data_IF_676301744805
#
_entry.id   IF_676301744805
#
_cell.length_a   1.000
_cell.length_b   1.000
_cell.length_c   1.000
_cell.angle_alpha   90.00
_cell.angle_beta   90.00
_cell.angle_gamma   90.00
#
_symmetry.space_group_name_H-M   'P 1'
#
loop_
_entity.id
_entity.type
_entity.pdbx_description
1 polymer ?
#
# COMPACT_ATOMS: atom_id res chain seq x y z
N UNK A 1 5.93 -4.36 37.91
CA UNK A 1 5.62 -6.05 36.83
C UNK A 1 4.03 -5.87 36.47
N UNK A 2 3.41 -5.08 35.85
CA UNK A 2 2.28 -4.83 35.22
C UNK A 2 1.60 -6.24 34.73
N UNK A 3 0.60 -6.66 35.31
CA UNK A 3 0.02 -7.83 34.55
C UNK A 3 -0.02 -7.48 33.06
N UNK A 4 0.28 -8.14 32.30
CA UNK A 4 0.02 -8.55 31.18
C UNK A 4 -1.72 -8.80 31.02
N UNK A 5 -2.10 -7.73 30.24
CA UNK A 5 -3.94 -8.31 29.95
C UNK A 5 -3.30 -8.95 29.24
N UNK A 6 -4.18 -10.16 29.19
CA UNK A 6 -4.49 -10.93 28.13
C UNK A 6 -5.14 -10.22 26.87
N UNK A 7 -4.88 -9.13 25.77
CA UNK A 7 -4.78 -8.57 24.81
C UNK A 7 -4.20 -9.35 23.76
N UNK A 8 -6.04 -9.70 23.35
CA UNK A 8 -6.36 -10.84 22.10
C UNK A 8 -5.61 -10.15 21.22
N UNK A 9 -4.72 -10.38 20.20
CA UNK A 9 -4.45 -10.38 18.89
C UNK A 9 -5.17 -9.95 18.09
N UNK A 10 -6.59 -10.35 17.80
CA UNK A 10 -7.82 -9.77 17.14
C UNK A 10 -8.11 -8.24 17.54
N UNK A 11 -7.63 -7.85 18.70
CA UNK A 11 -7.83 -6.53 19.23
C UNK A 11 -6.94 -5.57 18.33
N UNK A 12 -5.70 -6.11 18.61
CA UNK A 12 -4.49 -5.42 18.31
C UNK A 12 -5.06 -5.17 15.90
N UNK A 13 -5.60 -6.59 15.72
CA UNK A 13 -5.50 -6.35 14.24
C UNK A 13 -6.75 -5.15 14.36
N UNK A 14 -7.94 -5.17 14.60
CA UNK A 14 -8.92 -4.37 14.49
C UNK A 14 -8.60 -2.96 15.09
N UNK A 15 -7.58 -2.59 16.25
CA UNK A 15 -7.13 -1.33 16.31
C UNK A 15 -6.40 -0.77 15.06
N UNK A 16 -5.51 -1.40 14.35
CA UNK A 16 -4.94 -1.49 13.01
C UNK A 16 -5.66 -1.06 11.51
N UNK A 17 -6.65 -1.65 11.66
CA UNK A 17 -7.62 -1.72 10.54
C UNK A 17 -8.87 -0.31 10.79
N UNK A 18 -8.93 0.07 12.29
CA UNK A 18 -9.31 1.47 12.53
C UNK A 18 -8.42 2.29 12.17
N UNK A 19 -7.15 2.36 12.41
CA UNK A 19 -5.99 3.28 12.64
C UNK A 19 -6.12 3.74 10.99
N UNK A 20 -6.08 2.75 10.12
CA UNK A 20 -5.97 2.48 8.58
C UNK A 20 -7.48 2.99 7.98
N UNK A 21 -8.13 3.30 8.69
CA UNK A 21 -9.75 3.88 7.87
C UNK A 21 -9.48 5.61 8.35
N UNK A 22 -9.17 5.83 9.60
CA UNK A 22 -8.77 6.87 9.91
C UNK A 22 -7.64 7.91 9.25
N UNK A 23 -6.69 7.23 8.22
CA UNK A 23 -5.12 7.51 7.67
C UNK A 23 -5.54 7.50 6.10
N UNK A 24 -5.47 8.75 5.43
CA UNK A 24 -5.60 8.71 3.77
C UNK A 24 -3.95 7.82 3.73
N UNK A 25 -4.31 7.13 2.32
CA UNK A 25 -3.08 7.37 1.55
C UNK A 25 -2.30 8.12 0.97
N UNK A 26 -1.32 7.87 1.21
CA UNK A 26 -0.61 8.78 1.42
C UNK A 26 -0.24 9.45 -0.09
N UNK A 27 -0.28 8.54 -1.15
CA UNK A 27 -0.21 8.92 -2.04
C UNK A 27 -1.77 9.94 -3.17
N UNK A 28 -2.66 9.83 -2.30
CA UNK A 28 -4.15 10.72 -2.14
C UNK A 28 -3.75 11.72 -1.49
N UNK A 29 -3.26 11.77 -0.55
CA UNK A 29 -3.00 12.72 0.33
C UNK A 29 -2.29 14.32 0.03
N UNK A 30 -1.25 13.47 -1.11
CA UNK A 30 -0.30 14.69 -1.65
C UNK A 30 -0.93 14.22 -3.72
N UNK A 31 -2.40 14.27 -4.00
CA UNK A 31 -2.69 14.28 -4.94
C UNK A 31 -2.34 15.97 -5.60
N UNK A 32 -2.37 16.11 -6.67
CA UNK A 32 -2.99 17.75 -7.23
C UNK A 32 -4.03 17.57 -6.96
N UNK A 33 -4.68 19.32 -7.06
CA UNK A 33 -6.06 19.44 -6.27
C UNK A 33 -6.96 19.34 -6.91
N UNK A 34 -6.99 19.36 -8.66
CA UNK A 34 -7.56 19.07 -9.75
C UNK A 34 -8.06 17.51 -9.70
N UNK A 35 -6.82 16.82 -9.61
CA UNK A 35 -6.89 15.13 -9.44
C UNK A 35 -7.60 14.62 -8.43
N UNK A 36 -7.63 15.33 -6.98
CA UNK A 36 -8.36 15.02 -5.58
C UNK A 36 -9.87 15.32 -5.68
N UNK A 37 -10.19 16.82 -6.71
CA UNK A 37 -11.96 16.82 -7.15
C UNK A 37 -12.42 15.33 -8.14
N UNK A 38 -11.35 14.80 -8.95
CA UNK A 38 -11.73 14.12 -9.95
C UNK A 38 -11.44 12.86 -9.10
N UNK A 39 -10.89 12.56 -7.73
CA UNK A 39 -10.58 11.30 -7.53
C UNK A 39 -12.03 11.21 -6.81
N UNK A 40 -12.63 12.46 -6.09
CA UNK A 40 -13.77 12.26 -5.16
C UNK A 40 -14.95 12.10 -6.33
N UNK A 41 -14.78 13.00 -7.41
CA UNK A 41 -16.22 12.29 -8.85
C UNK A 41 -16.10 11.03 -9.11
N UNK A 42 -15.14 10.53 -9.24
CA UNK A 42 -14.63 9.23 -9.37
C UNK A 42 -15.25 8.01 -8.09
N UNK A 43 -15.19 8.27 -7.12
CA UNK A 43 -15.70 7.50 -6.06
C UNK A 43 -17.51 8.01 -5.75
N UNK A 44 -18.02 9.06 -6.11
CA UNK A 44 -19.23 9.02 -6.40
C UNK A 44 -19.87 8.64 -7.34
N UNK A 45 -19.00 8.58 -8.49
CA UNK A 45 -20.21 7.69 -9.92
C UNK A 45 -20.52 6.53 -9.43
N UNK A 46 -18.60 5.74 -9.15
CA UNK A 46 -18.93 4.55 -8.46
C UNK A 46 -19.86 3.78 -7.57
N UNK A 47 -20.08 4.90 -6.39
CA UNK A 47 -20.96 4.48 -5.46
C UNK A 47 -22.44 4.13 -5.97
N UNK A 48 -23.22 6.14 -6.91
CA UNK A 48 -24.14 6.31 -7.11
C UNK A 48 -24.24 4.77 -8.60
N UNK A 49 -23.54 4.37 -9.42
CA UNK A 49 -23.95 3.73 -10.41
C UNK A 49 -23.19 1.88 -10.55
N UNK A 50 -22.38 1.82 -9.53
CA UNK A 50 -22.05 0.17 -9.27
C UNK A 50 -22.78 -0.57 -9.72
N UNK A 51 -24.24 -0.48 -9.75
CA UNK A 51 -25.38 -1.63 -10.19
C UNK A 51 -25.69 -1.32 -12.07
N UNK A 52 -25.20 -0.25 -12.43
CA UNK A 52 -25.57 0.19 -13.83
C UNK A 52 -24.24 0.40 -14.75
N UNK A 53 -23.97 -1.10 -15.58
CA UNK A 53 -22.07 -0.61 -15.78
C UNK A 53 -22.16 0.61 -17.22
N UNK A 54 -23.40 0.32 -18.42
CA UNK A 54 -23.61 1.18 -18.94
C UNK A 54 -23.36 3.01 -18.44
N UNK A 55 -24.22 3.13 -17.56
CA UNK A 55 -24.31 4.69 -17.47
C UNK A 55 -23.21 5.04 -16.28
N UNK A 56 -22.54 3.62 -15.75
CA UNK A 56 -21.08 4.18 -14.90
C UNK A 56 -19.81 4.43 -15.79
N UNK A 57 -20.02 3.66 -17.04
CA UNK A 57 -19.38 4.17 -18.18
C UNK A 57 -19.48 5.48 -19.14
N UNK A 58 -20.74 5.56 -19.05
CA UNK A 58 -20.79 6.87 -19.41
C UNK A 58 -20.38 8.07 -18.62
N UNK A 59 -21.01 7.87 -17.45
CA UNK A 59 -20.18 8.91 -16.45
C UNK A 59 -18.72 9.42 -16.28
N UNK A 60 -18.24 8.30 -16.11
CA UNK A 60 -16.95 8.58 -16.51
C UNK A 60 -15.90 8.63 -17.76
N UNK A 61 -16.74 8.71 -18.93
CA UNK A 61 -16.11 8.91 -19.77
C UNK A 61 -16.65 10.33 -19.97
N UNK A 62 -17.05 11.44 -19.19
CA UNK A 62 -17.74 12.92 -18.96
C UNK A 62 -16.40 13.50 -17.95
N UNK A 63 -15.06 12.64 -17.20
CA UNK A 63 -15.00 13.19 -16.46
C UNK A 63 -13.51 13.33 -17.23
N UNK A 64 -13.38 14.54 -17.62
CA UNK A 64 -12.09 15.09 -18.46
C UNK A 64 -10.59 14.83 -17.82
N UNK A 65 -10.58 15.35 -16.55
CA UNK A 65 -9.28 14.59 -15.98
C UNK A 65 -9.09 13.04 -15.34
N UNK A 66 -10.30 12.24 -15.97
CA UNK A 66 -10.10 10.83 -15.47
C UNK A 66 -8.73 10.27 -16.05
N UNK A 67 -8.27 10.60 -17.15
CA UNK A 67 -6.75 10.23 -18.07
C UNK A 67 -5.79 10.00 -17.69
N UNK A 68 -5.66 11.90 -16.79
CA UNK A 68 -4.28 12.32 -15.73
C UNK A 68 -4.46 11.60 -14.69
N UNK A 69 -5.62 11.20 -14.01
CA UNK A 69 -5.85 10.82 -12.41
C UNK A 69 -4.79 9.05 -12.70
N UNK A 70 -5.12 8.16 -13.66
CA UNK A 70 -4.77 6.92 -14.16
C UNK A 70 -3.10 7.28 -14.76
N UNK A 71 -2.99 8.48 -15.51
CA UNK A 71 -1.48 8.53 -16.25
C UNK A 71 -0.89 8.87 -14.26
N UNK A 72 -1.34 9.97 -13.41
CA UNK A 72 -0.72 9.87 -12.40
C UNK A 72 -0.07 8.41 -11.56
N UNK A 73 -1.04 7.55 -11.39
CA UNK A 73 -1.02 6.52 -10.29
C UNK A 73 -0.16 5.81 -11.07
N UNK A 74 -0.08 5.71 -12.74
CA UNK A 74 0.44 4.73 -13.30
C UNK A 74 2.31 5.27 -13.06
N UNK A 75 2.46 6.03 -13.48
CA UNK A 75 3.55 6.90 -13.41
C UNK A 75 4.59 6.61 -11.98
N UNK A 76 3.68 7.18 -10.62
CA UNK A 76 3.92 6.58 -9.42
C UNK A 76 3.92 5.11 -8.86
N UNK A 77 3.33 4.50 -10.04
CA UNK A 77 3.47 2.86 -9.60
C UNK A 77 4.96 2.09 -10.15
N UNK A 78 5.34 3.10 -11.25
CA UNK A 78 6.73 2.83 -11.75
C UNK A 78 7.62 3.56 -11.09
N UNK A 79 7.54 4.36 -10.78
CA UNK A 79 8.44 5.04 -9.99
C UNK A 79 8.87 4.61 -8.63
N UNK A 80 7.65 4.22 -7.72
CA UNK A 80 7.69 3.27 -6.71
C UNK A 80 8.24 2.02 -6.83
N UNK A 81 8.45 1.60 -8.23
CA UNK A 81 8.89 -0.07 -8.23
C UNK A 81 10.71 -0.02 -8.86
N UNK A 82 10.72 1.52 -9.45
CA UNK A 82 12.18 0.92 -9.43
C UNK A 82 13.32 1.94 -8.30
N UNK A 83 12.59 2.60 -7.69
CA UNK A 83 13.04 3.38 -6.36
C UNK A 83 13.63 2.25 -5.09
N UNK A 84 14.65 2.03 -4.61
CA UNK A 84 14.56 0.85 -3.52
C UNK A 84 13.97 1.93 -2.15
N UNK A 85 14.23 3.33 -1.85
CA UNK A 85 13.54 3.65 -0.83
C UNK A 85 12.38 4.43 -1.57
N UNK A 86 10.79 4.02 -1.06
CA UNK A 86 9.79 5.39 -0.84
C UNK A 86 9.86 6.53 -0.44
N UNK A 87 10.32 7.13 -0.24
CA UNK A 87 10.43 8.31 0.25
C UNK A 87 9.48 9.26 0.27
N UNK A 88 8.29 10.11 1.30
CA UNK A 88 7.42 10.58 1.38
C UNK A 88 7.67 12.24 0.41
N UNK A 89 8.93 12.63 0.52
CA UNK A 89 9.38 13.52 -0.09
C UNK A 89 9.49 13.14 -2.10
N UNK A 90 9.44 12.32 -2.58
CA UNK A 90 9.29 11.55 -3.74
C UNK A 90 7.77 11.79 -3.73
N UNK A 91 7.02 11.69 -3.47
CA UNK A 91 5.66 11.49 -3.62
C UNK A 91 5.21 12.95 -3.21
N UNK A 92 5.32 13.63 -2.63
CA UNK A 92 5.62 14.91 -2.41
C UNK A 92 5.46 15.73 -3.85
N UNK A 93 7.20 15.59 -4.37
CA UNK A 93 7.88 16.60 -4.87
C UNK A 93 7.15 16.16 -6.24
N UNK A 94 6.86 14.82 -6.57
CA UNK A 94 6.54 14.18 -8.01
C UNK A 94 5.18 14.88 -8.11
N UNK A 95 4.40 15.16 -7.09
CA UNK A 95 3.00 15.67 -6.76
C UNK A 95 3.07 17.28 -7.50
N UNK A 96 4.21 18.12 -6.94
CA UNK A 96 3.94 19.16 -6.60
C UNK A 96 4.66 19.75 -8.25
N UNK A 97 5.42 18.51 -9.41
CA UNK A 97 5.93 18.59 -10.34
C UNK A 97 4.62 18.44 -11.56
N UNK A 98 3.38 17.19 -11.26
CA UNK A 98 2.37 17.28 -11.94
C UNK A 98 1.34 18.27 -11.81
N UNK A 99 1.07 19.26 -10.87
CA UNK A 99 0.44 20.03 -10.86
C UNK A 99 0.84 20.90 -11.73
N UNK A 100 2.27 20.91 -11.91
CA UNK A 100 2.82 21.87 -13.06
C UNK A 100 2.35 21.88 -14.60
N UNK A 101 1.48 20.61 -14.56
CA UNK A 101 1.43 19.99 -16.67
C UNK A 101 0.14 20.87 -16.37
N UNK A 102 0.39 21.96 -16.96
CA UNK A 102 -1.09 22.48 -17.83
C UNK A 102 -1.52 21.59 -19.32
N UNK A 103 -3.07 21.10 -19.08
CA UNK A 103 -2.74 20.31 -20.34
C UNK A 103 -2.85 19.19 -20.76
N UNK A 104 -3.09 18.74 -21.62
CA UNK A 104 -2.52 17.49 -22.48
C UNK A 104 -1.38 16.85 -21.57
N UNK A 105 -1.01 15.36 -21.56
CA UNK A 105 0.46 15.16 -21.16
C UNK A 105 1.03 14.86 -22.69
N UNK A 106 2.47 15.23 -22.31
CA UNK A 106 3.20 15.54 -23.32
C UNK A 106 4.53 14.94 -22.77
N UNK A 107 5.56 14.41 -23.76
CA UNK A 107 6.69 13.79 -23.39
C UNK A 107 7.64 15.02 -22.88
N UNK A 108 7.47 16.12 -23.58
CA UNK A 108 8.36 17.10 -22.86
C UNK A 108 8.02 17.46 -21.40
N UNK A 109 6.63 17.06 -21.03
CA UNK A 109 6.43 17.47 -19.53
C UNK A 109 6.63 16.38 -18.83
N UNK A 110 6.65 14.89 -19.55
CA UNK A 110 7.63 13.93 -18.80
C UNK A 110 8.89 13.92 -18.41
N UNK A 111 9.68 14.59 -19.56
CA UNK A 111 10.93 14.86 -19.43
C UNK A 111 11.27 15.93 -18.70
N UNK A 112 10.51 17.14 -18.08
CA UNK A 112 10.72 17.92 -17.13
C UNK A 112 10.22 17.11 -15.76
N UNK A 113 9.54 16.16 -15.18
CA UNK A 113 9.21 15.80 -14.13
C UNK A 113 10.61 14.60 -14.25
N UNK A 114 11.13 14.04 -14.66
CA UNK A 114 12.35 13.05 -14.40
C UNK A 114 13.11 14.08 -14.35
N UNK A 115 13.41 14.73 -15.08
CA UNK A 115 15.14 15.52 -14.65
C UNK A 115 14.18 16.13 -13.37
N UNK A 116 13.73 16.83 -12.80
CA UNK A 116 13.33 17.73 -11.71
C UNK A 116 13.50 15.99 -10.79
N UNK A 117 13.52 15.19 -11.07
CA UNK A 117 13.22 13.62 -9.67
C UNK A 117 14.72 13.14 -9.92
N UNK A 118 16.01 13.99 -10.67
CA UNK A 118 17.03 13.13 -11.09
C UNK A 118 17.71 12.72 -9.63
N UNK A 119 17.44 13.33 -8.31
CA UNK A 119 18.05 13.15 -7.04
C UNK A 119 17.19 12.13 -6.65
N UNK A 120 16.50 11.82 -6.85
CA UNK A 120 15.57 10.57 -6.50
C UNK A 120 15.70 9.65 -7.22
N UNK A 121 16.14 9.10 -8.55
CA UNK A 121 15.70 8.54 -9.91
C UNK A 121 17.02 8.58 -10.32
N UNK A 122 17.53 7.02 -10.54
CA UNK A 122 18.67 6.80 -11.15
C UNK A 122 18.83 6.53 -13.05
N UNK A 123 18.64 7.80 -13.56
CA UNK A 123 18.86 7.21 -15.30
C UNK A 123 17.82 7.62 -16.02
N UNK A 124 18.42 8.11 -17.41
CA UNK A 124 17.78 8.61 -18.36
C UNK A 124 16.79 7.53 -19.19
N UNK A 125 16.39 6.36 -18.78
CA UNK A 125 15.81 5.32 -18.98
C UNK A 125 14.51 4.81 -18.56
N UNK A 126 14.01 6.16 -17.60
CA UNK A 126 13.01 6.27 -16.87
C UNK A 126 11.96 6.52 -18.06
N UNK A 127 12.55 7.77 -19.08
CA UNK A 127 11.61 8.68 -19.65
C UNK A 127 10.89 7.55 -20.61
N UNK A 128 11.36 6.75 -21.56
CA UNK A 128 11.33 5.85 -22.66
C UNK A 128 10.61 4.71 -21.70
N UNK A 129 10.73 4.43 -21.06
CA UNK A 129 9.39 3.69 -20.30
C UNK A 129 8.04 3.92 -19.91
N UNK A 130 8.42 5.57 -19.28
CA UNK A 130 7.12 6.31 -19.03
C UNK A 130 6.45 5.99 -20.31
N UNK A 131 6.59 6.84 -21.74
CA UNK A 131 6.48 6.75 -22.41
C UNK A 131 5.68 5.69 -23.14
N UNK A 132 6.33 4.50 -22.93
CA UNK A 132 5.49 3.19 -23.26
C UNK A 132 4.70 3.12 -22.73
N UNK A 133 4.64 3.08 -21.56
CA UNK A 133 3.25 2.81 -20.43
C UNK A 133 2.19 3.74 -20.56
N UNK A 134 2.14 4.96 -21.10
CA UNK A 134 1.34 5.82 -21.13
C UNK A 134 0.51 5.28 -22.90
N UNK A 135 1.50 4.70 -23.64
CA UNK A 135 1.06 4.65 -24.72
C UNK A 135 0.35 3.16 -24.84
N UNK A 136 1.00 2.42 -23.75
CA UNK A 136 0.03 1.02 -23.43
C UNK A 136 -1.49 1.34 -22.68
N UNK A 137 -1.49 2.43 -21.85
CA UNK A 137 -2.91 2.66 -21.33
C UNK A 137 -3.32 3.26 -22.24
N UNK A 138 -3.28 3.94 -23.44
CA UNK A 138 -4.39 4.34 -24.06
C UNK A 138 -4.90 3.45 -24.85
N UNK A 139 -3.90 2.21 -25.58
CA UNK A 139 -4.01 1.07 -26.06
C UNK A 139 -5.12 0.09 -25.59
N UNK A 140 -5.07 0.13 -24.66
CA UNK A 140 -5.89 -0.79 -23.30
C UNK A 140 -7.39 0.14 -23.17
N UNK A 141 -7.38 1.46 -23.71
CA UNK A 141 -8.47 2.13 -23.62
C UNK A 141 -8.71 3.13 -22.03
N UNK A 142 -7.67 3.56 -21.56
CA UNK A 142 -7.17 4.72 -20.53
C UNK A 142 -7.62 3.82 -19.54
N UNK A 143 -8.93 3.68 -18.67
CA UNK A 143 -9.10 3.39 -17.85
C UNK A 143 -10.75 1.92 -17.93
N UNK A 144 -10.88 2.09 -18.91
CA UNK A 144 -11.90 1.08 -19.54
C UNK A 144 -11.10 -0.73 -18.74
N UNK A 145 -10.06 -0.52 -19.25
CA UNK A 145 -9.34 -1.99 -18.81
C UNK A 145 -9.62 -1.62 -17.45
N UNK A 146 -9.43 -1.04 -16.31
CA UNK A 146 -9.17 -1.01 -14.91
C UNK A 146 -10.81 -1.73 -14.50
N UNK A 147 -12.03 -0.40 -14.96
CA UNK A 147 -13.32 -0.75 -14.67
C UNK A 147 -14.07 -2.29 -15.23
N UNK A 148 -13.56 -2.82 -16.08
CA UNK A 148 -13.62 -4.31 -16.67
C UNK A 148 -13.62 -4.90 -15.41
N UNK A 149 -12.58 -5.04 -14.67
CA UNK A 149 -11.50 -5.92 -13.95
C UNK A 149 -12.47 -6.50 -13.00
N UNK A 150 -12.81 -8.13 -12.88
CA UNK A 150 -13.83 -8.80 -11.62
C UNK A 150 -12.94 -9.37 -11.16
N UNK A 151 -11.60 -10.15 -11.24
CA UNK A 151 -10.71 -10.74 -10.43
C UNK A 151 -9.88 -10.03 -9.91
N UNK A 152 -9.42 -10.28 -9.06
CA UNK A 152 -7.82 -9.53 -8.38
C UNK A 152 -6.92 -10.33 -8.87
N UNK A 153 -7.09 -11.30 -9.34
CA UNK A 153 -5.60 -12.27 -10.15
C UNK A 153 -5.42 -12.09 -11.55
N UNK A 154 -6.32 -11.32 -11.71
CA UNK A 154 -6.35 -10.88 -13.55
C UNK A 154 -6.17 -9.72 -13.82
N UNK A 155 -6.52 -8.90 -12.66
CA UNK A 155 -6.19 -7.21 -12.68
C UNK A 155 -4.66 -7.12 -12.42
N UNK A 156 -3.69 -7.76 -11.28
CA UNK A 156 -2.44 -8.09 -11.09
C UNK A 156 -1.60 -8.69 -12.13
N UNK A 157 -2.31 -9.28 -13.60
CA UNK A 157 -1.69 -9.46 -14.67
C UNK A 157 -1.80 -8.82 -15.85
N UNK A 158 -2.98 -7.92 -15.51
CA UNK A 158 -3.21 -6.78 -16.45
C UNK A 158 -2.11 -5.73 -16.25
N UNK A 159 -2.24 -5.08 -14.80
CA UNK A 159 -1.43 -3.88 -14.29
C UNK A 159 -0.06 -4.49 -14.80
N UNK A 160 0.72 -5.57 -14.74
CA UNK A 160 1.67 -6.00 -14.85
C UNK A 160 1.95 -6.05 -16.46
N UNK A 161 1.41 -5.85 -17.23
CA UNK A 161 1.20 -5.87 -18.69
C UNK A 161 1.12 -4.71 -19.27
N UNK A 162 0.21 -3.67 -18.62
CA UNK A 162 0.03 -2.23 -18.88
C UNK A 162 1.23 -1.56 -19.00
N UNK A 163 2.07 -1.58 -17.25
CA UNK A 163 2.44 -0.55 -16.64
C UNK A 163 3.73 -1.23 -16.46
N UNK A 164 4.22 -2.44 -16.40
CA UNK A 164 5.18 -3.05 -16.11
C UNK A 164 6.21 -3.98 -16.74
N UNK A 165 5.66 -3.90 -18.36
CA UNK A 165 6.08 -4.47 -19.34
C UNK A 165 6.35 -6.09 -19.04
N UNK A 166 5.67 -6.82 -18.80
CA UNK A 166 5.15 -8.77 -17.74
C UNK A 166 6.35 -8.45 -17.09
N UNK A 167 7.21 -7.17 -16.27
CA UNK A 167 7.98 -7.75 -15.17
C UNK A 167 7.83 -8.54 -14.34
N UNK A 168 8.96 -8.65 -13.87
CA UNK A 168 8.59 -9.54 -12.06
C UNK A 168 9.72 -9.18 -11.62
N UNK A 169 9.79 -9.85 -9.94
CA UNK A 169 10.60 -9.34 -9.00
C UNK A 169 9.92 -8.96 -8.29
N UNK A 170 10.41 -8.56 -6.85
CA UNK A 170 9.97 -7.79 -5.35
C UNK A 170 9.68 -6.35 -6.00
N UNK A 171 10.35 -5.54 -6.34
CA UNK A 171 10.33 -4.66 -6.98
C UNK A 171 9.22 -3.91 -7.37
N UNK A 172 8.93 -4.86 -8.46
CA UNK A 172 7.93 -4.66 -9.67
C UNK A 172 7.01 -5.14 -8.71
N UNK A 173 6.83 -5.78 -8.06
CA UNK A 173 5.60 -6.64 -6.93
C UNK A 173 5.35 -5.14 -5.82
N UNK A 174 6.05 -4.55 -5.70
CA UNK A 174 5.95 -3.37 -4.84
C UNK A 174 4.74 -2.52 -5.82
N UNK A 175 5.30 -2.16 -6.48
CA UNK A 175 4.60 -1.23 -7.65
C UNK A 175 3.17 -1.57 -8.13
N UNK A 176 2.99 -2.94 -8.34
CA UNK A 176 1.83 -3.84 -8.77
C UNK A 176 0.85 -2.97 -7.80
N UNK A 177 1.06 -4.08 -6.59
CA UNK A 177 0.40 -3.80 -5.38
C UNK A 177 0.40 -2.18 -4.87
N UNK A 178 1.07 -1.27 -5.24
CA UNK A 178 0.47 0.16 -4.95
C UNK A 178 -0.77 0.37 -5.96
N UNK A 179 -0.10 0.08 -7.18
CA UNK A 179 -1.47 0.64 -8.37
C UNK A 179 -3.03 0.10 -7.80
N UNK A 180 -2.53 -1.18 -7.73
CA UNK A 180 -3.81 -1.63 -7.19
C UNK A 180 -4.54 -1.33 -6.34
N UNK A 181 -4.10 -1.52 -5.00
CA UNK A 181 -4.54 -0.66 -3.88
C UNK A 181 -5.05 0.43 -4.17
N UNK A 182 -4.79 0.97 -4.55
CA UNK A 182 -5.35 2.51 -5.10
C UNK A 182 -6.55 2.56 -5.84
N UNK A 183 -6.67 1.57 -6.55
CA UNK A 183 -8.26 1.24 -7.64
C UNK A 183 -8.97 0.11 -7.04
N UNK A 184 -8.83 -0.41 -5.88
CA UNK A 184 -9.54 -1.80 -5.77
C UNK A 184 -10.49 -1.57 -4.36
N UNK A 185 -10.39 -0.39 -3.60
CA UNK A 185 -10.51 -0.16 -2.38
C UNK A 185 -11.74 1.02 -2.14
N UNK A 186 -12.88 0.79 -1.60
CA UNK A 186 -14.05 1.92 -1.44
C UNK A 186 -13.34 3.53 -0.44
N UNK A 187 -12.53 2.93 0.51
CA UNK A 187 -11.74 4.15 1.01
C UNK A 187 -10.87 4.76 -0.32
N UNK A 188 -10.13 4.49 -1.20
CA UNK A 188 -9.40 5.25 -2.13
C UNK A 188 -10.40 5.64 -3.74
N UNK A 189 -9.73 5.10 -4.50
CA UNK A 189 -10.29 5.49 -6.38
C UNK A 189 -11.36 4.21 -6.43
N UNK A 190 -12.33 3.62 -6.01
CA UNK A 190 -12.56 2.32 -6.30
C UNK A 190 -13.13 2.14 -7.98
N UNK A 191 -12.61 2.54 -8.73
CA UNK A 191 -12.52 2.57 -10.33
C UNK A 191 -12.77 0.68 -10.23
N UNK A 192 -12.05 -0.01 -10.16
CA UNK A 192 -11.96 -1.28 -10.35
C UNK A 192 -13.35 -1.85 -8.99
N UNK A 193 -14.43 -1.37 -9.70
CA UNK A 193 -15.88 -1.46 -8.82
C UNK A 193 -16.22 -2.92 -8.38
N UNK A 194 -16.16 -3.63 -9.43
CA UNK A 194 -16.46 -5.11 -9.46
C UNK A 194 -15.58 -6.02 -8.55
N UNK A 195 -14.41 -5.45 -8.56
CA UNK A 195 -13.52 -5.79 -6.98
C UNK A 195 -14.04 -5.11 -5.97
N UNK A 196 -13.99 -3.97 -5.56
CA UNK A 196 -13.46 -3.24 -4.61
C UNK A 196 -15.37 -3.47 -3.66
N UNK A 197 -16.16 -3.67 -4.31
CA UNK A 197 -17.51 -4.44 -3.24
C UNK A 197 -17.90 -5.89 -3.54
N UNK A 198 -16.83 -6.23 -4.24
CA UNK A 198 -16.62 -7.76 -3.51
C UNK A 198 -16.15 -8.15 -2.87
N UNK A 199 -16.37 -8.04 -1.17
CA UNK A 199 -15.93 -8.68 -0.16
C UNK A 199 -15.18 -10.01 -0.70
N UNK A 200 -15.36 -10.78 -1.05
CA UNK A 200 -14.75 -12.22 -1.50
C UNK A 200 -13.62 -12.03 -2.94
N UNK A 201 -13.17 -11.12 -3.20
CA UNK A 201 -12.45 -10.54 -4.19
C UNK A 201 -11.28 -9.75 -3.38
N UNK A 202 -11.94 -8.45 -2.68
CA UNK A 202 -11.10 -7.82 -1.69
C UNK A 202 -10.11 -8.62 -0.77
N UNK A 203 -11.10 -9.38 0.02
CA UNK A 203 -10.09 -9.87 0.61
C UNK A 203 -8.89 -11.12 0.20
N UNK A 204 -8.67 -11.14 -0.96
CA UNK A 204 -7.65 -12.25 -1.89
C UNK A 204 -6.58 -10.94 -1.87
N UNK A 205 -6.12 -9.97 -1.34
CA UNK A 205 -5.32 -8.64 -1.35
C UNK A 205 -4.56 -9.12 -0.89
N UNK A 206 -3.33 -10.03 -1.42
CA UNK A 206 -2.00 -10.29 -0.55
C UNK A 206 -1.51 -8.57 -0.63
N UNK A 207 -1.33 -8.13 0.74
CA UNK A 207 -0.64 -6.98 1.29
C UNK A 207 1.11 -7.34 0.89
N UNK A 208 1.74 -6.05 0.66
CA UNK A 208 3.36 -6.34 -0.12
C UNK A 208 4.09 -7.01 1.30
N UNK A 209 3.20 -5.93 2.49
CA UNK A 209 4.17 -6.68 3.46
C UNK A 209 6.05 -5.66 4.02
N UNK A 210 6.20 -4.53 3.55
CA UNK A 210 7.39 -3.56 3.72
C UNK A 210 7.76 -3.81 5.22
N UNK A 211 8.85 -2.88 5.70
CA UNK A 211 10.03 -3.12 6.57
C UNK A 211 8.65 -2.33 7.89
N UNK A 212 7.66 -1.35 7.40
CA UNK A 212 7.22 -0.73 8.63
C UNK A 212 5.94 -1.50 8.92
N UNK A 213 5.11 -1.78 7.93
CA UNK A 213 4.12 -3.16 8.57
C UNK A 213 4.51 -4.52 8.65
N UNK A 214 5.67 -5.07 8.40
CA UNK A 214 6.42 -5.81 9.17
C UNK A 214 6.82 -6.15 10.74
N UNK A 215 7.28 -4.41 10.93
CA UNK A 215 8.12 -3.94 12.11
C UNK A 215 6.60 -4.11 13.06
N UNK A 216 5.74 -3.53 12.94
CA UNK A 216 4.28 -3.33 13.62
C UNK A 216 3.44 -4.79 13.76
N UNK A 217 3.19 -5.23 12.73
CA UNK A 217 2.75 -6.75 13.04
C UNK A 217 3.48 -7.47 13.98
N UNK A 218 4.80 -7.26 13.79
CA UNK A 218 5.51 -8.30 14.96
C UNK A 218 5.55 -7.39 16.34
N UNK A 219 5.50 -6.28 16.54
CA UNK A 219 6.16 -5.53 17.54
C UNK A 219 5.03 -6.01 18.49
N UNK A 220 3.20 -5.73 17.42
CA UNK A 220 2.54 -5.13 18.45
C UNK A 220 1.95 -6.79 18.91
N UNK A 221 2.06 -7.72 18.55
CA UNK A 221 2.20 -9.03 18.64
C UNK A 221 0.33 -9.32 18.17
N UNK A 222 0.34 -8.94 16.85
CA UNK A 222 -0.88 -9.43 15.99
C UNK A 222 -1.44 -10.42 15.85
N UNK A 223 0.39 -11.08 15.33
CA UNK A 223 0.46 -12.53 15.03
C UNK A 223 0.27 -13.72 15.95
N UNK A 224 0.53 -13.85 16.88
CA UNK A 224 0.54 -14.68 18.07
C UNK A 224 -0.37 -15.72 18.16
N UNK A 225 -1.93 -15.12 17.92
CA UNK A 225 -3.11 -16.41 17.66
C UNK A 225 -2.72 -16.92 15.88
N UNK A 226 -1.71 -17.13 15.50
CA UNK A 226 -1.71 -17.49 14.06
C UNK A 226 -1.03 -18.87 14.05
N UNK A 227 -1.53 -19.76 13.50
CA UNK A 227 -0.78 -21.66 13.53
C UNK A 227 -0.52 -21.66 12.09
N UNK A 228 0.96 -20.94 12.24
CA UNK A 228 2.17 -21.18 11.23
C UNK A 228 3.51 -21.78 11.78
N UNK A 229 3.90 -22.40 11.22
CA UNK A 229 5.56 -22.97 11.70
C UNK A 229 6.09 -21.40 12.17
N UNK A 230 6.18 -20.08 11.12
CA UNK A 230 6.94 -19.17 11.82
C UNK A 230 6.01 -18.44 12.81
N UNK A 231 5.18 -18.37 12.97
CA UNK A 231 4.54 -17.68 13.75
C UNK A 231 4.87 -18.23 15.09
N UNK A 232 4.97 -19.74 15.42
CA UNK A 232 5.27 -20.77 16.49
C UNK A 232 6.79 -20.26 16.73
N UNK A 233 8.04 -20.45 15.96
CA UNK A 233 9.35 -20.29 15.98
C UNK A 233 9.41 -19.01 16.46
N UNK A 234 8.55 -17.54 16.03
CA UNK A 234 8.54 -16.90 16.67
C UNK A 234 8.06 -16.41 17.81
N UNK A 235 7.19 -16.79 18.41
CA UNK A 235 6.83 -16.90 19.71
C UNK A 235 7.77 -18.00 20.62
N UNK A 236 8.20 -18.78 20.09
CA UNK A 236 9.14 -19.62 21.28
C UNK A 236 10.33 -18.47 21.24
N UNK A 237 11.09 -17.68 20.44
CA UNK A 237 12.13 -17.08 20.75
C UNK A 237 11.60 -15.68 21.23
N UNK A 238 10.46 -15.29 21.07
CA UNK A 238 9.85 -14.31 22.20
C UNK A 238 10.00 -14.69 23.79
N UNK A 239 9.27 -16.27 23.63
CA UNK A 239 9.28 -16.21 24.97
C UNK A 239 10.71 -16.76 25.79
N UNK A 240 11.65 -16.81 24.94
CA UNK A 240 12.70 -17.20 25.62
C UNK A 240 13.39 -15.95 26.00
N UNK A 241 13.21 -14.88 24.96
CA UNK A 241 13.99 -13.65 25.32
C UNK A 241 13.13 -13.25 26.47
N UNK A 242 11.99 -13.04 26.69
CA UNK A 242 10.92 -12.38 27.87
C UNK A 242 11.52 -13.01 29.33
N UNK A 243 11.87 -14.40 29.16
CA UNK A 243 12.48 -15.22 30.29
C UNK A 243 13.71 -15.04 30.45
N UNK A 244 14.29 -14.95 29.83
CA UNK A 244 16.19 -14.48 30.03
C UNK A 244 16.06 -12.67 30.80
N UNK A 245 15.12 -11.68 30.20
CA UNK A 245 14.73 -10.13 30.94
C UNK A 245 14.60 -10.59 32.27
N UNK A 246 13.39 -11.66 31.93
CA UNK A 246 13.12 -11.88 33.78
C UNK A 246 14.23 -12.29 34.45
N UNK A 247 15.17 -13.01 34.28
CA UNK A 247 16.64 -13.40 34.81
C UNK A 247 17.58 -12.54 34.98
N UNK A 248 17.23 -11.48 34.38
CA UNK A 248 18.39 -10.34 34.84
C UNK A 248 19.59 -10.25 33.43
N UNK A 249 19.58 -11.64 32.86
CA UNK A 249 20.48 -11.52 32.39
C UNK A 249 20.27 -10.57 30.96
N UNK A 250 21.71 -10.01 30.45
CA UNK A 250 22.17 -9.41 29.25
C UNK A 250 20.94 -10.48 27.98
N UNK A 251 20.54 -10.08 27.28
CA UNK A 251 19.54 -10.53 26.25
C UNK A 251 19.48 -10.22 24.86
N UNK A 252 20.04 -10.78 23.77
CA UNK A 252 20.24 -10.16 22.49
C UNK A 252 18.51 -10.03 21.66
N UNK A 253 18.50 -8.74 20.95
CA UNK A 253 17.29 -8.29 19.99
C UNK A 253 16.80 -9.78 19.61
N UNK A 254 15.63 -9.58 18.75
CA UNK A 254 15.57 -10.67 17.97
C UNK A 254 15.49 -10.59 16.07
N UNK A 255 16.22 -10.99 15.64
CA UNK A 255 16.68 -10.32 14.57
C UNK A 255 15.94 -11.28 13.62
N UNK A 256 14.87 -10.48 12.47
CA UNK A 256 14.13 -11.12 11.49
C UNK A 256 14.12 -10.50 10.23
N UNK A 257 14.23 -10.91 9.25
CA UNK A 257 14.68 -11.14 7.76
C UNK A 257 13.13 -10.60 7.41
N UNK A 258 12.88 -9.57 6.82
CA UNK A 258 11.58 -9.89 5.80
C UNK A 258 11.22 -10.75 5.35
N UNK A 259 11.78 -11.10 4.34
CA UNK A 259 11.70 -12.11 3.33
C UNK A 259 11.05 -13.66 4.03
N UNK A 260 11.46 -13.81 5.49
CA UNK A 260 11.39 -14.51 6.25
C UNK A 260 10.12 -15.37 7.33
N UNK A 261 9.55 -13.91 7.01
CA UNK A 261 7.88 -13.41 7.80
C UNK A 261 7.19 -12.77 7.36
N UNK A 262 7.06 -12.49 6.11
CA UNK A 262 6.44 -11.79 4.61
C UNK A 262 5.20 -12.71 4.58
N UNK A 263 5.16 -14.49 5.06
CA UNK A 263 3.98 -15.28 4.83
C UNK A 263 2.97 -14.93 6.02
N UNK A 264 3.75 -14.72 7.36
CA UNK A 264 3.12 -14.79 8.69
C UNK A 264 2.28 -13.34 8.18
N UNK A 265 3.13 -12.48 7.77
CA UNK A 265 2.59 -10.93 7.97
C UNK A 265 1.21 -10.80 7.28
N UNK A 266 1.09 -11.32 6.01
CA UNK A 266 0.03 -11.43 5.00
C UNK A 266 -0.91 -12.29 5.62
N UNK A 267 -0.60 -13.65 6.35
CA UNK A 267 -2.02 -14.49 7.23
C UNK A 267 -2.69 -13.41 8.06
N UNK A 268 -1.51 -12.52 8.93
CA UNK A 268 -2.38 -11.44 9.85
C UNK A 268 -3.18 -10.54 9.15
N UNK A 269 -2.68 -9.92 8.28
CA UNK A 269 -3.48 -8.62 7.51
C UNK A 269 -4.56 -9.59 6.82
N UNK A 270 -4.97 -10.73 6.25
CA UNK A 270 -5.92 -11.46 6.30
C UNK A 270 -7.21 -11.97 7.15
N UNK A 271 -6.37 -12.48 8.14
CA UNK A 271 -7.12 -12.42 9.48
C UNK A 271 -8.06 -11.24 10.32
N UNK A 272 -7.18 -9.69 9.59
CA UNK A 272 -7.68 -8.61 9.96
C UNK A 272 -8.80 -8.51 9.36
N UNK A 273 -9.76 -9.08 8.42
CA UNK A 273 -10.73 -9.23 7.69
C UNK A 273 -10.64 -7.93 6.01
N UNK A 274 -9.98 -6.62 6.80
CA UNK A 274 -9.55 -5.66 5.40
C UNK A 274 -7.99 -5.90 5.70
N UNK A 275 -6.92 -6.48 4.54
CA UNK A 275 -5.91 -6.16 4.40
C UNK A 275 -5.50 -5.07 4.01
N UNK A 276 -6.55 -4.67 3.37
CA UNK A 276 -5.78 -3.16 3.10
C UNK A 276 -5.90 -2.04 3.60
N UNK A 277 -6.66 -1.77 4.94
CA UNK A 277 -6.76 -1.14 5.84
C UNK A 277 -5.42 -1.58 6.96
N UNK A 278 -5.87 -3.07 7.26
CA UNK A 278 -4.35 -2.96 8.02
C UNK A 278 -2.95 -3.13 7.55
N UNK A 279 -2.92 -2.99 6.29
CA UNK A 279 -1.38 -2.21 6.05
C UNK A 279 -1.38 -1.11 5.86
N UNK A 280 -2.15 -0.06 5.91
CA UNK A 280 -2.06 1.38 5.70
C UNK A 280 -1.86 2.18 7.34
N UNK A 281 -2.77 0.93 7.89
CA UNK A 281 -2.86 1.61 9.48
C UNK A 281 -1.34 0.94 10.20
N UNK A 282 -0.97 0.17 9.77
CA UNK A 282 0.43 -1.00 10.38
C UNK A 282 1.18 -0.23 9.57
N UNK A 283 1.32 0.34 8.49
CA UNK A 283 2.64 1.42 7.55
C UNK A 283 2.66 2.77 8.39
N UNK A 284 1.34 3.54 8.84
CA UNK A 284 1.36 4.84 9.62
C UNK A 284 1.91 4.74 10.63
N UNK A 285 1.53 3.42 11.38
CA UNK A 285 1.93 3.44 13.21
C UNK A 285 3.16 3.05 12.61
N UNK A 286 3.87 2.35 12.02
CA UNK A 286 5.64 2.12 11.82
C UNK A 286 6.48 2.95 11.34
N UNK A 287 6.14 4.03 10.73
CA UNK A 287 6.75 5.26 10.26
C UNK A 287 6.62 6.08 11.28
N UNK A 288 5.93 6.79 11.81
CA UNK A 288 5.62 7.61 12.88
C UNK A 288 5.53 7.15 13.65
N UNK A 289 5.74 6.58 14.61
CA UNK A 289 5.63 5.62 16.14
C UNK A 289 7.06 4.79 16.28
N UNK A 290 6.51 3.69 15.94
CA UNK A 290 7.34 2.03 15.83
C UNK A 290 9.24 2.34 15.46
N UNK A 291 8.88 3.44 14.21
CA UNK A 291 10.75 3.02 14.04
C UNK A 291 11.07 3.92 14.93
N UNK A 292 10.02 4.89 15.85
CA UNK A 292 11.08 5.69 16.38
C UNK A 292 10.84 5.65 17.67
N UNK A 293 10.26 4.87 18.32
CA UNK A 293 9.96 3.74 19.13
C UNK A 293 9.36 4.61 20.77
N UNK A 294 8.32 5.54 20.08
CA UNK A 294 7.78 6.84 20.26
C UNK A 294 6.16 5.80 20.87
N UNK A 295 6.58 4.88 21.62
CA UNK A 295 5.38 4.08 21.98
C UNK A 295 4.12 4.68 23.05
N UNK A 296 4.73 5.57 23.79
CA UNK A 296 3.62 6.38 25.02
C UNK A 296 2.63 7.27 24.08
N UNK A 297 3.00 7.43 22.72
CA UNK A 297 1.62 8.44 22.17
C UNK A 297 1.17 7.54 21.20
N UNK A 298 1.93 6.38 20.99
CA UNK A 298 1.46 5.22 19.52
C UNK A 298 -0.38 5.50 20.08
N UNK A 299 -0.79 5.29 18.57
CA UNK A 299 -2.45 5.31 19.12
C UNK A 299 -2.92 3.78 19.29
N UNK A 300 -2.05 2.60 19.34
CA UNK A 300 -2.70 1.21 19.75
C UNK A 300 -1.26 1.08 21.06
N UNK A 301 -0.80 2.07 21.93
CA UNK A 301 0.04 1.57 23.00
C UNK A 301 -1.25 1.38 23.96
N UNK A 302 -1.96 1.35 24.56
CA UNK A 302 -2.91 0.58 25.29
C UNK A 302 -2.92 -1.10 24.98
N UNK A 303 -2.98 -1.79 24.02
CA UNK A 303 -3.16 -2.87 23.36
C UNK A 303 -1.96 -3.48 22.61
N UNK A 304 -1.13 -3.08 22.71
CA UNK A 304 0.01 -3.58 21.97
C UNK A 304 0.98 -3.87 23.15
N UNK A 305 1.57 -5.29 22.64
CA UNK A 305 2.45 -6.10 23.58
C UNK A 305 3.88 -5.49 23.77
N UNK A 306 4.35 -4.79 22.94
CA UNK A 306 5.14 -3.76 22.64
C UNK A 306 6.80 -4.73 23.09
N UNK A 307 6.93 -5.62 22.07
CA UNK A 307 8.03 -6.06 21.69
C UNK A 307 9.12 -5.82 21.08
N UNK A 308 9.55 -4.57 21.32
CA UNK A 308 10.33 -3.25 20.48
C UNK A 308 11.82 -4.26 20.56
N UNK A 309 12.41 -5.21 21.36
CA UNK A 309 13.50 -6.16 21.33
C UNK A 309 13.16 -6.60 19.90
N UNK A 310 12.50 -6.69 19.27
CA UNK A 310 12.38 -7.66 17.87
C UNK A 310 12.99 -6.72 16.36
N UNK A 311 14.18 -6.99 16.05
CA UNK A 311 15.10 -6.12 15.15
C UNK A 311 14.32 -6.80 13.91
N UNK A 312 13.96 -5.77 12.19
CA UNK A 312 13.45 -6.28 11.20
C UNK A 312 14.80 -6.05 10.27
N UNK A 313 15.30 -6.79 9.56
CA UNK A 313 16.59 -6.90 8.67
C UNK A 313 16.25 -7.19 7.07
#
# INVERSE_FOLDING_TARGET
MDILYDVAPRDIRSALVKRGDEVEELAISYLPQHLKYTASQVRSIVESYRRSEDTLMLQLENLYELKNLIYYFSILSYLLSNNKKISEELIKKYSTLFEQISGNFSARNIRNIIENLSEYISGNSHINNILKILDNIEKFGIYKWIVKQRRLDSFERAARRVIFQGGSGSSINRGVKFFIRIFIHPSNIPLAYKISYNINELKKYKIYGDYYTTMVTLRSGAFEDVETPTAFKLRQRIARRLLCEGRGGRCEGIRVRIKSVRGLVRAVAYLSGDPIKYERGAYDIGKNYCSKLKCDICPINSICKKYTFIEIK
#
